data_IF_804208042138
#
_entry.id   IF_804208042138
#
_cell.length_a   1.000
_cell.length_b   1.000
_cell.length_c   1.000
_cell.angle_alpha   90.00
_cell.angle_beta   90.00
_cell.angle_gamma   90.00
#
_symmetry.space_group_name_H-M   'P 1'
#
loop_
_entity.id
_entity.type
_entity.pdbx_description
1 polymer ?
#
# COMPACT_ATOMS: atom_id res chain seq x y z
N UNK A 1 18.95 10.50 11.56
CA UNK A 1 18.27 11.15 10.70
C UNK A 1 18.53 12.95 10.51
N UNK A 2 18.63 13.33 9.47
CA UNK A 2 18.02 14.74 9.71
C UNK A 2 16.91 14.65 9.81
N UNK A 3 16.26 15.32 11.22
CA UNK A 3 14.91 15.42 11.52
C UNK A 3 14.08 16.03 10.21
N UNK A 4 14.57 16.74 9.50
CA UNK A 4 13.35 17.59 8.70
C UNK A 4 12.47 16.77 7.88
N UNK A 5 12.47 15.24 7.80
CA UNK A 5 12.12 14.41 6.80
C UNK A 5 10.53 13.67 6.65
N UNK A 6 10.71 13.01 8.10
CA UNK A 6 9.37 12.77 8.54
C UNK A 6 8.40 14.21 8.94
N UNK A 7 8.89 15.57 8.96
CA UNK A 7 7.98 16.42 8.61
C UNK A 7 7.66 16.31 7.24
N UNK A 8 8.51 16.35 6.56
CA UNK A 8 7.81 16.68 5.02
C UNK A 8 6.71 15.70 4.96
N UNK A 9 7.10 14.45 5.05
CA UNK A 9 6.05 13.49 4.33
C UNK A 9 4.52 13.97 5.48
N UNK A 10 4.83 14.00 6.90
CA UNK A 10 3.08 14.40 7.52
C UNK A 10 2.92 16.11 7.02
N UNK A 11 3.65 16.75 6.43
CA UNK A 11 3.14 17.84 6.42
C UNK A 11 2.25 17.92 5.04
N UNK A 12 3.01 17.04 3.90
CA UNK A 12 3.03 16.74 2.46
C UNK A 12 1.60 16.05 2.50
N UNK A 13 0.95 14.74 3.59
CA UNK A 13 -0.11 14.61 3.73
C UNK A 13 -1.03 15.13 4.41
N UNK A 14 -0.71 16.20 5.20
CA UNK A 14 -1.59 17.58 6.16
C UNK A 14 -1.82 18.24 5.00
N UNK A 15 -0.92 18.33 3.85
CA UNK A 15 -1.47 19.33 3.26
C UNK A 15 -2.49 19.02 2.15
N UNK A 16 -2.07 17.65 1.41
CA UNK A 16 -3.24 16.97 0.90
C UNK A 16 -4.37 16.58 1.58
N UNK A 17 -4.51 16.01 3.03
CA UNK A 17 -5.29 16.28 3.90
C UNK A 17 -6.56 17.92 3.58
N UNK A 18 -5.80 18.98 3.78
CA UNK A 18 -6.44 19.96 3.80
C UNK A 18 -6.93 20.38 2.19
N UNK A 19 -6.06 20.49 1.38
CA UNK A 19 -6.93 20.39 0.29
C UNK A 19 -7.59 19.63 -0.10
N UNK A 20 -7.99 18.33 -0.25
CA UNK A 20 -9.12 17.40 -0.26
C UNK A 20 -10.42 18.00 1.01
N UNK A 21 -10.33 18.29 1.89
CA UNK A 21 -11.50 18.72 3.03
C UNK A 21 -11.43 20.16 2.67
N UNK A 22 -10.76 20.86 1.38
CA UNK A 22 -11.51 22.23 1.38
C UNK A 22 -12.21 21.91 -0.11
N UNK A 23 -12.50 20.58 -0.94
CA UNK A 23 -12.93 20.43 -2.16
C UNK A 23 -14.35 19.81 -1.40
N UNK A 24 -14.32 18.55 -0.51
CA UNK A 24 -15.08 17.67 -0.28
C UNK A 24 -15.08 17.52 1.09
N UNK A 25 -15.72 18.34 2.37
CA UNK A 25 -15.32 17.64 3.89
C UNK A 25 -16.11 16.97 4.22
N UNK A 26 -18.08 16.11 3.20
CA UNK A 26 -18.50 15.37 4.11
C UNK A 26 -17.80 13.99 3.50
N UNK A 27 -17.24 13.69 2.28
CA UNK A 27 -16.71 12.64 2.07
C UNK A 27 -15.28 12.20 2.61
N UNK A 28 -14.02 13.54 3.11
CA UNK A 28 -13.07 13.15 3.88
C UNK A 28 -13.21 12.62 5.29
N UNK A 29 -14.50 13.32 5.78
CA UNK A 29 -14.62 13.13 7.07
C UNK A 29 -15.16 11.15 7.49
N UNK A 30 -15.87 10.90 6.24
CA UNK A 30 -16.81 9.70 6.08
C UNK A 30 -15.56 8.38 5.85
N UNK A 31 -14.49 8.98 5.03
CA UNK A 31 -13.41 7.79 4.97
C UNK A 31 -12.68 8.25 6.33
N UNK A 32 -12.53 9.20 6.44
CA UNK A 32 -11.65 9.14 8.26
C UNK A 32 -12.29 8.25 9.07
N UNK A 33 -13.74 8.67 9.61
CA UNK A 33 -14.64 7.97 10.36
C UNK A 33 -14.68 5.85 10.02
N UNK A 34 -14.91 5.64 8.67
CA UNK A 34 -14.89 4.71 8.32
C UNK A 34 -13.28 3.86 8.61
N UNK A 35 -12.38 4.73 8.19
CA UNK A 35 -10.84 3.97 8.42
C UNK A 35 -10.91 3.52 10.06
N UNK A 36 -11.48 4.98 11.22
CA UNK A 36 -11.05 4.42 12.51
C UNK A 36 -12.25 3.39 12.76
N UNK A 37 -13.50 3.10 12.83
CA UNK A 37 -14.49 2.11 12.86
C UNK A 37 -13.15 0.89 12.40
N UNK A 38 -13.22 0.88 11.30
CA UNK A 38 -12.93 -0.39 10.52
C UNK A 38 -11.18 -0.58 11.23
N UNK A 39 -10.62 0.07 12.42
CA UNK A 39 -9.43 -0.06 13.11
C UNK A 39 -9.63 -0.93 14.51
N UNK A 40 -11.05 -0.74 14.72
CA UNK A 40 -11.61 -0.88 16.20
C UNK A 40 -12.52 -2.23 15.91
N UNK A 41 -12.86 -2.62 14.83
CA UNK A 41 -13.88 -3.79 14.72
C UNK A 41 -13.05 -5.01 15.15
N UNK A 42 -11.95 -5.29 14.72
CA UNK A 42 -11.11 -6.13 14.82
C UNK A 42 -10.35 -7.07 16.43
N UNK A 43 -10.92 -5.80 17.19
CA UNK A 43 -10.80 -5.69 19.32
C UNK A 43 -12.05 -6.17 19.15
N UNK A 44 -12.90 -5.82 19.01
CA UNK A 44 -14.53 -6.04 19.27
C UNK A 44 -14.47 -7.69 18.60
N UNK A 45 -14.00 -7.98 17.70
CA UNK A 45 -14.51 -9.41 17.41
C UNK A 45 -14.05 -10.19 18.03
N UNK A 46 -12.38 -9.94 18.91
CA UNK A 46 -11.75 -10.93 19.46
C UNK A 46 -12.20 -11.04 20.95
N UNK A 47 -12.67 -9.50 21.57
CA UNK A 47 -13.68 -9.88 22.35
C UNK A 47 -14.84 -10.70 22.65
N UNK A 48 -15.54 -10.09 21.57
CA UNK A 48 -16.96 -11.60 21.54
C UNK A 48 -16.52 -12.86 21.50
N UNK A 49 -15.25 -13.31 20.63
CA UNK A 49 -14.53 -14.64 20.61
C UNK A 49 -14.63 -15.05 22.10
N UNK A 50 -13.48 -14.06 22.78
CA UNK A 50 -13.33 -14.55 24.16
C UNK A 50 -14.32 -14.83 24.80
N UNK A 51 -15.49 -13.88 25.07
CA UNK A 51 -16.44 -14.17 26.01
C UNK A 51 -17.52 -15.28 25.27
N UNK A 52 -17.55 -15.72 24.02
CA UNK A 52 -18.41 -16.78 23.50
C UNK A 52 -17.80 -18.04 24.47
N UNK A 53 -16.48 -18.38 24.20
CA UNK A 53 -15.59 -19.32 24.60
C UNK A 53 -15.53 -19.66 25.98
N UNK A 54 -15.40 -19.18 26.53
CA UNK A 54 -15.94 -18.68 28.22
C UNK A 54 -17.53 -19.01 28.69
N UNK A 55 -18.01 -18.36 28.32
CA UNK A 55 -19.57 -18.77 28.44
C UNK A 55 -20.05 -19.96 28.08
N UNK A 56 -19.44 -20.45 27.00
CA UNK A 56 -19.45 -22.31 26.65
C UNK A 56 -18.62 -23.14 27.93
N UNK A 57 -17.81 -22.97 28.38
CA UNK A 57 -16.81 -23.47 29.24
C UNK A 57 -16.95 -23.48 30.20
N UNK A 58 -17.81 -21.97 30.81
CA UNK A 58 -18.34 -22.31 32.12
C UNK A 58 -20.10 -23.09 31.82
N UNK A 59 -20.70 -22.89 30.80
CA UNK A 59 -21.60 -24.25 31.20
C UNK A 59 -21.69 -25.72 30.71
N UNK A 60 -20.04 -25.61 30.26
CA UNK A 60 -20.01 -27.30 30.23
C UNK A 60 -19.11 -28.08 31.66
N UNK A 61 -19.18 -27.14 32.60
CA UNK A 61 -18.42 -27.09 33.89
C UNK A 61 -20.07 -27.29 34.71
N UNK A 62 -20.83 -27.16 34.46
CA UNK A 62 -22.05 -27.31 35.31
C UNK A 62 -22.61 -26.22 36.04
N UNK A 63 -22.32 -24.84 35.54
CA UNK A 63 -23.26 -23.86 35.91
C UNK A 63 -24.20 -23.02 35.50
N UNK A 64 -24.95 -22.38 36.03
CA UNK A 64 -25.89 -22.05 35.33
C UNK A 64 -25.80 -21.20 34.06
N UNK A 65 -24.99 -21.63 32.87
CA UNK A 65 -24.46 -20.73 31.71
C UNK A 65 -25.23 -21.21 31.00
N UNK A 66 -26.61 -21.23 31.04
CA UNK A 66 -27.73 -21.57 29.21
C UNK A 66 -27.32 -20.51 28.58
N UNK A 67 -27.96 -21.09 27.65
CA UNK A 67 -28.43 -20.16 25.92
C UNK A 67 -28.51 -18.51 26.62
N UNK A 68 -28.58 -18.12 27.22
CA UNK A 68 -28.96 -16.34 27.22
C UNK A 68 -27.42 -15.98 27.55
N UNK A 69 -26.64 -16.43 28.36
CA UNK A 69 -24.92 -15.95 28.28
C UNK A 69 -24.61 -15.58 27.30
N UNK A 70 -24.96 -16.66 26.27
CA UNK A 70 -24.12 -16.98 24.86
C UNK A 70 -24.59 -15.75 24.15
N UNK A 71 -26.09 -15.10 24.16
CA UNK A 71 -26.49 -14.12 23.40
C UNK A 71 -25.92 -12.80 22.57
N UNK A 72 -25.41 -12.28 24.51
CA UNK A 72 -24.43 -11.24 23.91
C UNK A 72 -23.73 -10.81 23.59
N UNK A 73 -22.45 -12.46 23.52
CA UNK A 73 -21.27 -11.80 23.02
C UNK A 73 -22.00 -12.54 21.60
N UNK A 74 -22.82 -13.29 21.03
CA UNK A 74 -23.02 -13.89 19.81
C UNK A 74 -23.33 -12.53 18.94
N UNK A 75 -24.20 -11.33 19.61
CA UNK A 75 -24.94 -10.34 18.88
C UNK A 75 -23.70 -8.94 19.08
N UNK A 76 -22.63 -9.16 19.87
CA UNK A 76 -21.68 -8.25 19.68
C UNK A 76 -20.36 -8.80 18.55
N UNK A 77 -20.08 -10.23 18.40
CA UNK A 77 -20.02 -10.57 17.17
C UNK A 77 -20.08 -10.98 15.93
N UNK A 78 -21.44 -10.82 15.75
CA UNK A 78 -22.46 -9.98 14.89
C UNK A 78 -22.67 -8.67 14.25
N UNK A 79 -22.60 -8.02 15.27
CA UNK A 79 -22.61 -6.33 15.15
C UNK A 79 -21.26 -5.93 14.64
N UNK A 80 -20.27 -6.55 15.32
CA UNK A 80 -18.50 -5.97 14.80
C UNK A 80 -18.43 -6.38 13.53
N UNK A 81 -19.18 -7.84 12.94
CA UNK A 81 -18.88 -7.95 11.21
C UNK A 81 -19.86 -7.48 10.62
N UNK A 82 -20.99 -7.06 10.73
CA UNK A 82 -21.87 -6.32 10.08
C UNK A 82 -21.23 -4.70 9.97
N UNK A 83 -20.67 -4.11 10.94
CA UNK A 83 -20.18 -3.20 11.14
C UNK A 83 -18.94 -3.04 10.25
N UNK A 84 -18.02 -4.22 10.39
CA UNK A 84 -17.38 -4.44 9.57
C UNK A 84 -17.51 -4.06 8.22
N UNK A 85 -18.47 -4.80 7.51
CA UNK A 85 -18.44 -5.22 6.05
C UNK A 85 -19.54 -3.99 5.39
N UNK A 86 -20.07 -3.00 6.13
CA UNK A 86 -20.93 -1.72 6.24
C UNK A 86 -19.38 -0.66 6.18
N UNK A 87 -18.60 -0.85 6.94
CA UNK A 87 -17.79 0.50 7.13
C UNK A 87 -16.88 0.05 6.25
N UNK A 88 -16.70 -1.44 5.32
CA UNK A 88 -15.93 -1.37 4.40
C UNK A 88 -16.36 -0.98 3.05
N UNK A 89 -17.79 -0.77 2.94
CA UNK A 89 -18.22 -0.42 1.69
C UNK A 89 -18.58 1.16 1.55
N UNK A 90 -18.59 1.50 2.57
CA UNK A 90 -18.66 3.04 2.93
C UNK A 90 -17.57 3.55 2.74
N UNK A 91 -16.72 3.27 2.87
CA UNK A 91 -15.09 2.82 2.88
C UNK A 91 -14.48 3.42 1.27
N UNK A 92 -14.79 1.88 0.83
CA UNK A 92 -15.20 1.85 -0.93
C UNK A 92 -15.43 2.79 -1.87
N UNK A 93 -16.94 3.52 -1.21
CA UNK A 93 -17.60 3.87 -2.15
C UNK A 93 -16.98 5.49 -1.91
N UNK A 94 -16.82 5.85 -0.79
CA UNK A 94 -15.88 7.19 -0.40
C UNK A 94 -14.72 7.08 -1.61
N UNK A 95 -14.17 6.63 -0.89
CA UNK A 95 -13.01 6.32 -2.29
C UNK A 95 -13.39 6.82 -3.58
N UNK A 96 -13.88 5.77 -4.05
CA UNK A 96 -14.19 5.79 -5.28
C UNK A 96 -14.82 7.18 -5.59
N UNK A 97 -15.48 7.61 -4.61
CA UNK A 97 -15.93 8.92 -5.41
C UNK A 97 -15.73 10.36 -5.15
N UNK A 98 -14.70 10.06 -4.15
CA UNK A 98 -13.31 11.01 -4.10
C UNK A 98 -12.46 11.11 -5.42
N UNK A 99 -12.07 10.07 -5.69
CA UNK A 99 -11.41 9.72 -6.69
C UNK A 99 -11.66 10.60 -8.50
N UNK A 100 -12.79 10.26 -7.90
CA UNK A 100 -13.81 10.90 -9.14
C UNK A 100 -13.84 12.36 -9.07
N UNK A 101 -14.47 13.36 -7.83
CA UNK A 101 -14.89 14.38 -8.06
C UNK A 101 -13.08 15.11 -8.08
N UNK A 102 -12.02 14.27 -7.31
CA UNK A 102 -10.42 15.20 -7.62
C UNK A 102 -9.98 14.99 -8.98
N UNK A 103 -10.46 14.19 -9.21
CA UNK A 103 -10.21 14.20 -11.22
C UNK A 103 -10.54 15.39 -12.06
N UNK A 104 -12.35 15.32 -11.67
CA UNK A 104 -12.92 16.39 -12.50
C UNK A 104 -12.45 17.50 -11.66
N UNK A 105 -12.49 18.11 -10.78
CA UNK A 105 -12.13 19.19 -10.34
C UNK A 105 -10.59 19.54 -10.71
N UNK A 106 -9.64 18.60 -11.08
CA UNK A 106 -8.27 18.85 -10.82
C UNK A 106 -7.98 19.42 -12.89
N UNK A 107 -9.02 18.59 -13.65
CA UNK A 107 -9.37 18.56 -15.02
C UNK A 107 -9.74 19.75 -15.44
N UNK A 108 -10.80 20.64 -14.55
CA UNK A 108 -11.36 21.64 -14.78
C UNK A 108 -10.29 22.84 -14.20
N UNK A 109 -9.45 23.00 -13.50
CA UNK A 109 -8.41 23.58 -12.76
C UNK A 109 -7.27 23.70 -14.30
N UNK A 110 -6.86 22.33 -14.91
CA UNK A 110 -5.84 22.56 -15.86
C UNK A 110 -6.42 22.85 -17.05
N UNK A 111 -8.00 22.65 -17.70
CA UNK A 111 -8.77 23.23 -18.78
C UNK A 111 -8.63 24.56 -18.62
N UNK A 112 -9.19 25.43 -17.56
CA UNK A 112 -9.35 26.53 -17.12
C UNK A 112 -8.10 27.17 -17.43
N UNK A 113 -7.30 26.86 -16.90
CA UNK A 113 -5.80 27.54 -16.99
C UNK A 113 -5.74 27.51 -18.45
N UNK A 114 -5.59 26.50 -19.37
CA UNK A 114 -5.03 26.44 -20.55
C UNK A 114 -5.89 27.35 -21.47
N UNK A 115 -6.71 27.51 -21.35
CA UNK A 115 -8.04 28.53 -21.74
C UNK A 115 -7.51 29.94 -21.99
N UNK A 116 -6.69 29.89 -21.02
CA UNK A 116 -5.91 31.73 -20.55
C UNK A 116 -4.67 32.05 -21.44
N UNK A 117 -4.08 31.13 -21.57
CA UNK A 117 -2.60 30.68 -22.16
C UNK A 117 -2.79 31.30 -23.23
N UNK A 118 -1.71 32.14 -23.98
CA UNK A 118 -1.76 32.28 -25.36
C UNK A 118 -1.54 31.53 -26.54
N UNK A 119 -1.78 31.10 -27.50
CA UNK A 119 -1.36 30.54 -28.61
C UNK A 119 0.23 29.78 -28.84
N UNK A 120 1.12 31.11 -28.74
CA UNK A 120 1.91 30.66 -29.01
C UNK A 120 2.88 29.65 -28.10
N UNK A 121 2.31 29.60 -26.49
CA UNK A 121 2.84 28.41 -25.84
C UNK A 121 2.31 26.65 -26.16
N UNK A 122 0.93 27.13 -27.08
CA UNK A 122 0.88 25.45 -27.49
C UNK A 122 2.20 24.55 -28.55
N UNK A 123 2.57 25.98 -29.01
CA UNK A 123 3.64 25.40 -29.98
C UNK A 123 4.92 24.83 -29.36
N UNK A 124 4.77 24.89 -28.04
CA UNK A 124 6.22 24.44 -27.14
C UNK A 124 5.82 22.81 -26.93
N UNK A 125 7.00 21.95 -27.49
CA UNK A 125 7.03 21.28 -27.23
C UNK A 125 6.87 20.58 -25.99
N UNK A 126 7.30 21.25 -24.67
CA UNK A 126 7.65 21.10 -23.29
C UNK A 126 6.29 21.12 -23.06
N UNK A 127 5.63 22.37 -23.06
CA UNK A 127 4.35 22.44 -22.64
C UNK A 127 3.00 21.19 -22.86
N UNK A 128 3.21 20.80 -24.42
CA UNK A 128 2.38 19.94 -24.76
C UNK A 128 2.97 18.46 -23.56
N UNK A 129 4.22 18.14 -23.65
CA UNK A 129 4.65 16.97 -22.68
C UNK A 129 4.17 17.54 -21.84
N UNK A 130 4.08 18.59 -20.85
CA UNK A 130 3.58 18.52 -19.46
C UNK A 130 2.23 19.17 -19.04
N UNK A 131 0.72 19.23 -20.75
CA UNK A 131 0.07 19.12 -20.43
C UNK A 131 -0.46 17.89 -20.62
N UNK A 132 0.21 16.90 -21.55
CA UNK A 132 -0.22 15.19 -21.42
C UNK A 132 0.15 14.45 -20.06
N UNK A 133 1.42 14.73 -19.36
CA UNK A 133 1.68 14.16 -18.19
C UNK A 133 0.74 14.58 -16.87
N UNK A 134 0.27 16.03 -17.08
CA UNK A 134 -0.89 16.90 -16.02
C UNK A 134 -2.33 15.90 -16.48
N UNK A 135 -2.41 15.31 -18.19
CA UNK A 135 -3.75 14.68 -18.22
C UNK A 135 -3.25 13.26 -17.78
N UNK A 136 -2.11 12.38 -17.92
CA UNK A 136 -2.17 11.14 -17.46
C UNK A 136 -2.35 10.86 -15.96
N UNK A 137 -1.20 11.77 -15.57
CA UNK A 137 -0.80 11.05 -14.02
C UNK A 137 -1.80 12.32 -12.51
N UNK A 138 -2.31 12.83 -13.28
CA UNK A 138 -2.44 13.96 -11.75
C UNK A 138 -3.52 13.24 -10.93
N UNK A 139 -4.69 12.77 -11.57
CA UNK A 139 -5.94 12.20 -10.16
C UNK A 139 -5.93 10.49 -10.09
N UNK A 140 -5.59 9.83 -10.37
CA UNK A 140 -5.23 8.91 -10.30
C UNK A 140 -4.26 8.39 -9.41
N UNK A 141 -2.76 8.88 -9.57
CA UNK A 141 -1.56 9.01 -8.94
C UNK A 141 -1.81 9.35 -7.01
N UNK A 142 -2.36 10.60 -7.17
CA UNK A 142 -2.62 11.40 -6.13
C UNK A 142 -3.63 10.86 -5.38
N UNK A 143 -4.72 10.27 -5.98
CA UNK A 143 -5.52 9.39 -5.06
C UNK A 143 -5.34 8.78 -4.48
N UNK A 144 -4.18 7.44 -5.26
CA UNK A 144 -3.90 6.07 -4.51
C UNK A 144 -2.62 6.92 -3.82
N UNK A 145 -2.28 7.96 -3.34
CA UNK A 145 -0.97 8.16 -2.51
C UNK A 145 -1.94 9.14 -1.35
N UNK A 146 -2.76 9.71 -1.15
CA UNK A 146 -3.75 9.91 -0.34
C UNK A 146 -4.35 8.50 0.20
N UNK A 147 -4.97 7.79 -0.55
CA UNK A 147 -5.80 5.95 -0.15
C UNK A 147 -4.80 5.46 0.87
N UNK A 148 -2.81 5.49 0.46
CA UNK A 148 -1.52 4.81 0.98
C UNK A 148 -1.76 5.86 2.23
N UNK A 149 -1.62 6.91 2.44
CA UNK A 149 -1.77 7.74 3.53
C UNK A 149 -2.75 7.09 4.35
N UNK A 150 -3.75 7.57 4.59
CA UNK A 150 -5.08 7.12 5.43
C UNK A 150 -4.95 5.54 5.64
N UNK A 151 -4.46 4.66 4.81
CA UNK A 151 -4.43 3.32 5.02
C UNK A 151 -3.36 3.08 5.94
N UNK A 152 -2.37 3.97 5.86
CA UNK A 152 -1.07 3.49 7.07
C UNK A 152 -1.52 4.16 8.45
N UNK A 153 -2.02 5.35 8.57
CA UNK A 153 -2.64 5.49 9.42
C UNK A 153 -3.63 5.00 9.93
N UNK A 154 -4.75 3.95 9.57
CA UNK A 154 -5.67 2.81 9.63
C UNK A 154 -4.74 2.14 10.61
N UNK A 155 -4.27 1.31 9.27
CA UNK A 155 -3.57 0.08 10.31
C UNK A 155 -2.58 0.43 11.34
N UNK A 156 -2.26 1.75 11.79
CA UNK A 156 -1.09 2.05 12.91
C UNK A 156 -2.48 1.88 13.57
N UNK A 157 -3.35 2.82 13.78
CA UNK A 157 -4.78 2.30 14.81
C UNK A 157 -4.81 1.44 15.28
N UNK A 158 -5.15 0.33 13.88
CA UNK A 158 -5.36 -1.22 14.45
C UNK A 158 -4.65 -1.73 15.00
N UNK A 159 -3.20 -1.37 14.72
CA UNK A 159 -2.25 -2.60 15.90
C UNK A 159 -1.87 -1.82 17.35
N UNK A 160 -2.23 -0.59 17.32
CA UNK A 160 -2.31 0.30 18.62
C UNK A 160 -3.74 -0.60 19.58
N UNK A 161 -4.84 -0.83 18.82
CA UNK A 161 -6.37 -1.51 19.30
C UNK A 161 -6.06 -2.79 19.57
N UNK A 162 -5.40 -3.81 18.69
CA UNK A 162 -5.09 -4.89 19.03
C UNK A 162 -3.89 -5.29 19.62
N UNK A 163 -2.90 -4.22 20.45
CA UNK A 163 -2.16 -4.42 20.87
C UNK A 163 -2.54 -4.03 22.49
N UNK A 164 -3.55 -3.05 22.69
CA UNK A 164 -4.06 -2.49 24.05
C UNK A 164 -5.19 -3.87 24.53
N UNK A 165 -5.62 -4.51 23.44
CA UNK A 165 -6.46 -5.87 23.99
C UNK A 165 -5.38 -7.03 24.33
N UNK A 166 -4.46 -7.05 24.13
CA UNK A 166 -3.92 -8.02 24.24
C UNK A 166 -2.77 -7.77 25.99
N UNK A 167 -2.37 -6.18 25.59
CA UNK A 167 -1.67 -5.86 27.24
C UNK A 167 -3.05 -6.06 28.07
N UNK A 168 -4.13 -5.76 28.30
CA UNK A 168 -5.67 -6.23 29.25
C UNK A 168 -5.72 -7.48 29.58
N UNK A 169 -5.52 -8.57 28.55
CA UNK A 169 -5.74 -9.66 28.83
C UNK A 169 -4.61 -10.19 29.68
N UNK A 170 -2.89 -10.03 29.18
CA UNK A 170 -2.05 -10.39 29.46
C UNK A 170 -0.67 -9.74 29.15
N UNK A 171 0.14 -8.95 30.71
CA UNK A 171 0.32 -8.13 30.31
C UNK A 171 2.27 -8.47 29.69
N UNK A 172 2.15 -9.54 30.38
CA UNK A 172 3.72 -10.29 29.86
C UNK A 172 3.88 -10.84 28.37
N UNK A 173 3.03 -11.38 27.98
CA UNK A 173 2.98 -12.31 27.00
C UNK A 173 2.58 -10.89 25.60
N UNK A 174 2.37 -9.41 26.18
CA UNK A 174 1.82 -8.51 25.62
C UNK A 174 3.62 -7.73 25.29
N UNK A 175 4.48 -7.88 26.35
CA UNK A 175 5.52 -7.37 26.32
C UNK A 175 6.63 -7.98 25.74
N UNK A 176 6.43 -9.41 25.48
CA UNK A 176 7.41 -10.19 24.58
C UNK A 176 6.90 -10.38 23.66
N UNK A 177 6.06 -10.30 23.03
CA UNK A 177 5.60 -9.77 21.14
C UNK A 177 5.83 -8.20 21.41
N UNK A 178 5.24 -7.38 21.95
CA UNK A 178 6.27 -5.78 21.87
C UNK A 178 8.17 -5.89 21.70
N UNK A 179 8.38 -6.75 22.63
CA UNK A 179 9.93 -6.79 22.32
C UNK A 179 10.12 -7.52 21.01
N UNK A 180 9.41 -8.26 20.29
CA UNK A 180 9.84 -8.98 18.93
C UNK A 180 9.09 -8.41 17.74
N UNK A 181 8.53 -7.76 17.61
CA UNK A 181 7.33 -6.29 17.06
C UNK A 181 8.07 -5.43 16.42
N UNK A 182 8.60 -4.73 17.89
CA UNK A 182 9.47 -3.17 17.47
C UNK A 182 11.10 -3.90 16.72
N UNK A 183 11.73 -4.67 16.95
CA UNK A 183 12.72 -4.55 15.85
C UNK A 183 12.04 -5.28 14.51
N UNK A 184 10.89 -5.98 14.44
CA UNK A 184 10.58 -6.10 12.87
C UNK A 184 9.83 -4.94 12.16
N UNK A 185 9.69 -3.98 13.31
CA UNK A 185 9.37 -2.79 12.60
C UNK A 185 10.06 -1.97 12.02
N UNK A 186 11.25 -1.73 13.06
CA UNK A 186 12.49 -0.83 12.05
C UNK A 186 13.51 -2.27 11.01
N UNK A 187 13.19 -3.11 10.84
CA UNK A 187 13.53 -3.74 9.97
C UNK A 187 13.18 -3.59 8.63
N UNK A 188 11.72 -3.80 8.66
CA UNK A 188 10.60 -3.43 7.39
C UNK A 188 11.01 -1.88 7.20
N UNK A 189 11.49 -1.17 7.89
CA UNK A 189 11.91 0.77 7.81
C UNK A 189 13.00 0.17 7.49
N UNK A 190 14.04 -0.38 7.89
CA UNK A 190 15.30 -0.37 6.99
C UNK A 190 15.57 -0.86 5.72
N UNK A 191 14.59 -1.83 5.24
CA UNK A 191 14.38 -1.93 4.28
C UNK A 191 13.83 -1.19 2.88
N UNK A 192 12.22 -0.95 3.35
CA UNK A 192 12.19 0.62 2.67
C UNK A 192 12.39 1.75 2.32
N UNK A 193 13.90 2.20 3.27
CA UNK A 193 14.72 2.80 3.19
C UNK A 193 15.40 2.38 1.71
N UNK A 194 16.30 1.43 1.85
CA UNK A 194 17.27 0.76 0.98
C UNK A 194 16.93 1.26 -0.69
N UNK A 195 15.08 0.34 -0.70
CA UNK A 195 14.55 0.25 -1.62
C UNK A 195 14.24 1.69 -2.66
N UNK A 196 13.84 2.90 -1.56
CA UNK A 196 13.76 4.05 -1.66
C UNK A 196 14.95 4.46 -2.34
N UNK A 197 15.86 4.41 -1.31
CA UNK A 197 17.68 4.63 -2.29
C UNK A 197 17.68 4.09 -3.34
N UNK A 198 17.40 2.94 -3.40
CA UNK A 198 17.74 2.31 -4.95
C UNK A 198 16.51 2.86 -6.18
N UNK A 199 15.04 3.34 -6.09
CA UNK A 199 14.59 3.56 -6.61
C UNK A 199 14.63 5.21 -7.29
N UNK A 200 15.42 6.06 -6.49
CA UNK A 200 16.34 7.41 -6.59
C UNK A 200 17.20 6.62 -7.65
N UNK A 201 17.85 6.34 -7.62
CA UNK A 201 19.33 6.13 -8.69
C UNK A 201 18.70 5.06 -9.85
N UNK A 202 17.14 4.98 -9.65
CA UNK A 202 16.72 4.06 -11.11
C UNK A 202 16.20 4.95 -11.95
N UNK A 203 16.55 6.64 -11.31
CA UNK A 203 15.26 7.55 -12.09
C UNK A 203 16.45 7.95 -13.19
N UNK A 204 17.89 7.98 -13.20
CA UNK A 204 19.12 8.76 -14.27
C UNK A 204 19.27 7.61 -15.16
N UNK A 205 19.40 6.00 -14.91
CA UNK A 205 19.50 4.85 -15.63
C UNK A 205 18.40 4.60 -16.50
N UNK A 206 17.06 4.91 -15.97
CA UNK A 206 15.74 5.12 -16.70
C UNK A 206 15.97 5.76 -17.79
N UNK A 207 16.32 7.20 -17.74
CA UNK A 207 15.61 8.36 -18.79
C UNK A 207 17.45 8.11 -19.35
N UNK A 208 18.31 7.17 -19.73
CA UNK A 208 19.48 6.97 -20.46
C UNK A 208 18.88 5.96 -21.14
N UNK A 209 18.08 4.84 -20.74
CA UNK A 209 17.58 3.23 -21.38
C UNK A 209 16.51 3.71 -22.54
N UNK A 210 15.42 5.01 -22.18
CA UNK A 210 14.66 5.80 -22.82
C UNK A 210 15.43 6.60 -23.90
N UNK A 211 16.59 7.04 -23.60
CA UNK A 211 17.28 7.63 -24.44
C UNK A 211 17.94 6.97 -25.83
N UNK A 212 18.60 5.72 -25.03
CA UNK A 212 19.10 4.72 -26.36
C UNK A 212 17.86 3.97 -27.04
N UNK A 213 16.66 4.16 -26.84
CA UNK A 213 15.51 3.30 -27.25
C UNK A 213 15.00 4.43 -28.71
N UNK A 214 15.15 5.57 -27.83
CA UNK A 214 14.37 6.92 -28.91
C UNK A 214 15.04 6.48 -29.83
N UNK A 215 16.33 6.78 -30.11
CA UNK A 215 17.76 6.75 -30.97
C UNK A 215 17.55 5.72 -32.02
N UNK A 216 17.29 4.88 -31.33
CA UNK A 216 16.91 3.32 -31.95
C UNK A 216 15.66 2.96 -33.07
N UNK A 217 14.47 3.82 -32.51
CA UNK A 217 13.40 3.47 -33.12
C UNK A 217 12.29 4.86 -33.71
N UNK A 218 13.24 5.54 -33.32
CA UNK A 218 12.56 7.12 -33.98
C UNK A 218 13.06 7.03 -35.59
N UNK A 219 11.84 6.90 -36.00
CA UNK A 219 11.99 7.29 -37.51
C UNK A 219 12.92 8.56 -38.12
N UNK A 220 12.85 9.59 -37.32
CA UNK A 220 14.21 11.01 -38.03
C UNK A 220 15.43 10.59 -37.31
N UNK A 221 15.33 9.57 -36.14
CA UNK A 221 17.12 9.42 -36.02
C UNK A 221 17.85 8.27 -36.46
N UNK A 222 16.92 6.70 -36.60
CA UNK A 222 16.90 5.58 -37.67
C UNK A 222 18.15 6.31 -38.72
N UNK A 223 18.01 6.94 -39.53
CA UNK A 223 19.21 7.49 -40.82
C UNK A 223 20.05 7.77 -40.43
N UNK A 224 20.47 8.56 -39.67
CA UNK A 224 21.71 9.10 -39.05
C UNK A 224 22.51 7.72 -38.40
N UNK A 225 21.67 7.29 -37.56
CA UNK A 225 22.44 5.86 -36.82
C UNK A 225 22.71 4.84 -37.74
N UNK A 226 22.07 4.70 -39.19
CA UNK A 226 22.29 3.92 -40.03
C UNK A 226 23.21 4.43 -40.77
N UNK A 227 23.42 5.75 -41.14
CA UNK A 227 24.65 6.27 -41.87
C UNK A 227 26.05 6.04 -41.19
N UNK A 228 26.03 6.70 -40.05
CA UNK A 228 26.59 6.30 -38.89
C UNK A 228 27.39 5.02 -38.42
N UNK A 229 26.66 3.91 -38.46
CA UNK A 229 27.09 2.71 -38.49
C UNK A 229 26.94 2.50 -36.97
N UNK A 230 26.50 3.06 -36.09
CA UNK A 230 26.79 3.48 -34.35
C UNK A 230 26.02 2.39 -34.02
N UNK A 231 24.88 2.27 -34.35
CA UNK A 231 23.63 1.09 -33.93
C UNK A 231 24.39 0.00 -32.78
N UNK A 232 25.30 -0.97 -33.38
CA UNK A 232 25.69 -1.87 -32.38
C UNK A 232 26.17 -1.27 -31.26
N UNK A 233 27.11 -0.28 -31.19
CA UNK A 233 27.59 1.02 -29.65
C UNK A 233 26.33 0.92 -28.93
N UNK A 234 25.53 1.54 -29.53
CA UNK A 234 24.02 1.88 -28.89
C UNK A 234 23.84 0.49 -28.28
N UNK A 235 23.10 -0.01 -28.80
CA UNK A 235 23.28 -1.47 -28.04
C UNK A 235 23.60 -2.13 -26.98
N UNK A 236 25.14 -2.05 -27.12
CA UNK A 236 25.84 -2.35 -26.12
C UNK A 236 26.15 -1.46 -24.91
N UNK A 237 25.92 0.00 -25.04
CA UNK A 237 25.44 0.25 -24.29
C UNK A 237 24.30 0.55 -23.68
N UNK A 238 23.08 0.55 -24.18
CA UNK A 238 21.97 -0.33 -23.60
C UNK A 238 21.65 -1.76 -23.01
N UNK A 239 22.77 -2.40 -23.13
CA UNK A 239 23.16 -4.12 -23.18
C UNK A 239 24.02 -3.58 -21.33
N UNK A 240 24.76 -3.50 -21.39
CA UNK A 240 25.33 -2.66 -19.78
C UNK A 240 24.47 -2.18 -19.03
N UNK A 241 23.95 -0.99 -19.57
CA UNK A 241 22.64 -0.65 -18.55
C UNK A 241 21.78 -1.59 -17.75
N UNK A 242 21.00 -2.15 -18.48
CA UNK A 242 20.92 -3.37 -18.26
C UNK A 242 21.20 -4.97 -17.52
N UNK A 243 21.96 -4.88 -17.84
CA UNK A 243 22.85 -5.89 -16.85
C UNK A 243 23.08 -5.36 -15.71
N UNK A 244 23.67 -4.03 -15.42
CA UNK A 244 23.85 -3.90 -14.27
C UNK A 244 22.24 -3.75 -13.51
N UNK A 245 21.64 -3.33 -14.09
CA UNK A 245 20.06 -3.60 -13.96
C UNK A 245 19.85 -4.65 -13.11
N UNK A 246 19.76 -5.64 -13.91
CA UNK A 246 19.88 -7.24 -13.20
C UNK A 246 20.65 -7.47 -12.58
N UNK A 247 21.62 -7.43 -12.32
CA UNK A 247 23.01 -7.47 -11.68
C UNK A 247 22.37 -6.88 -9.70
N UNK A 248 22.32 -5.82 -9.75
CA UNK A 248 21.62 -5.09 -8.84
C UNK A 248 20.86 -5.19 -8.14
N UNK A 249 19.61 -5.88 -8.86
CA UNK A 249 18.58 -6.62 -8.75
C UNK A 249 18.70 -7.96 -8.05
N UNK A 250 19.42 -8.83 -8.58
CA UNK A 250 19.10 -10.16 -7.88
C UNK A 250 20.05 -9.83 -6.54
N UNK A 251 20.85 -9.24 -6.34
CA UNK A 251 22.00 -8.95 -5.20
C UNK A 251 21.08 -8.57 -3.88
N UNK A 252 20.29 -7.83 -4.30
CA UNK A 252 19.30 -6.89 -3.46
C UNK A 252 18.46 -7.15 -2.95
N UNK A 253 17.84 -8.27 -3.87
CA UNK A 253 16.49 -9.15 -3.89
C UNK A 253 16.96 -10.42 -3.06
N UNK A 254 18.00 -11.06 -3.45
CA UNK A 254 18.74 -11.81 -2.48
C UNK A 254 18.86 -11.57 -0.78
N UNK A 255 19.58 -10.30 -0.64
CA UNK A 255 19.56 -10.47 0.62
C UNK A 255 18.24 -9.63 1.45
N UNK A 256 17.26 -9.11 0.46
CA UNK A 256 16.13 -8.88 1.39
C UNK A 256 15.28 -9.88 1.55
N UNK A 257 15.26 -10.75 0.67
CA UNK A 257 14.71 -12.42 0.45
C UNK A 257 15.46 -12.93 1.62
N UNK A 258 16.92 -13.21 2.15
CA UNK A 258 17.32 -14.01 3.32
C UNK A 258 17.00 -13.16 4.46
N UNK A 259 16.73 -12.03 4.49
CA UNK A 259 16.89 -10.57 5.67
C UNK A 259 15.50 -11.17 6.20
N UNK A 260 14.41 -10.81 5.12
CA UNK A 260 12.76 -11.03 5.60
C UNK A 260 12.78 -12.44 6.04
N UNK A 261 13.35 -13.85 5.18
CA UNK A 261 13.31 -15.05 5.32
C UNK A 261 13.34 -15.45 6.89
N UNK A 262 14.88 -15.11 7.65
CA UNK A 262 15.16 -15.02 9.06
C UNK A 262 13.83 -14.59 9.63
N UNK A 263 13.76 -13.42 10.07
CA UNK A 263 12.51 -12.48 10.15
C UNK A 263 11.74 -12.78 10.70
N UNK A 264 11.05 -13.55 9.75
CA UNK A 264 9.88 -14.22 9.83
C UNK A 264 9.94 -15.63 10.40
N UNK A 265 10.93 -16.25 9.90
CA UNK A 265 10.69 -17.36 10.64
C UNK A 265 11.38 -17.12 12.04
N UNK A 266 11.93 -16.16 12.81
CA UNK A 266 12.05 -15.66 13.88
C UNK A 266 10.65 -15.19 14.31
N UNK A 267 9.94 -14.31 13.93
CA UNK A 267 8.54 -13.67 14.35
C UNK A 267 7.82 -15.09 14.73
N UNK A 268 7.78 -15.74 13.54
CA UNK A 268 6.37 -16.84 13.75
C UNK A 268 7.07 -17.58 14.80
N UNK A 269 7.93 -18.39 15.33
CA UNK A 269 8.77 -19.07 16.34
C UNK A 269 8.18 -18.22 17.36
N UNK A 270 8.50 -17.01 17.69
CA UNK A 270 8.05 -16.27 19.01
C UNK A 270 6.88 -16.27 19.19
N UNK A 271 6.40 -15.91 18.08
CA UNK A 271 4.58 -15.45 18.10
C UNK A 271 3.85 -17.60 18.71
N UNK A 272 4.52 -18.34 18.03
CA UNK A 272 3.79 -19.68 18.06
C UNK A 272 4.54 -20.18 20.08
N UNK A 273 5.72 -19.75 20.19
CA UNK A 273 6.30 -19.61 21.77
C UNK A 273 5.55 -18.88 22.56
N UNK A 274 4.89 -17.87 22.47
CA UNK A 274 4.22 -16.95 23.22
C UNK A 274 2.77 -17.70 23.87
N UNK A 275 1.97 -18.03 21.76
CA UNK A 275 0.76 -19.23 22.36
C UNK A 275 0.74 -20.61 23.32
N UNK A 276 1.76 -21.10 23.54
CA UNK A 276 2.61 -21.98 24.06
C UNK A 276 2.50 -21.94 25.26
N UNK A 277 3.18 -20.61 25.74
CA UNK A 277 3.17 -20.32 27.17
C UNK A 277 1.98 -19.88 27.78
N UNK A 278 1.23 -19.25 26.92
CA UNK A 278 -0.12 -19.34 27.17
C UNK A 278 -1.00 -19.71 27.29
N UNK A 279 -0.90 -21.13 27.03
CA UNK A 279 -1.53 -22.79 26.81
C UNK A 279 -1.65 -23.20 27.96
N UNK A 280 0.07 -23.00 28.41
CA UNK A 280 0.27 -23.87 29.62
C UNK A 280 0.14 -23.31 30.90
N UNK A 281 -0.37 -21.62 30.73
CA UNK A 281 -0.64 -20.79 31.96
C UNK A 281 -2.32 -21.54 32.00
N UNK A 282 -2.82 -21.73 31.10
CA UNK A 282 -4.07 -22.06 31.31
C UNK A 282 -4.50 -23.52 32.01
N UNK A 283 -3.07 -24.35 31.71
CA UNK A 283 -3.21 -25.83 32.04
C UNK A 283 -3.14 -25.70 33.60
N UNK A 284 -2.87 -24.67 34.16
CA UNK A 284 -2.12 -24.46 35.67
C UNK A 284 -3.21 -23.42 36.35
N UNK A 285 -4.51 -23.36 35.29
CA UNK A 285 -5.66 -22.08 36.16
C UNK A 285 -5.40 -21.01 36.27
N UNK A 286 -4.20 -20.33 35.81
CA UNK A 286 -4.30 -18.92 35.86
C UNK A 286 -5.24 -18.23 34.87
N UNK A 287 -4.87 -18.92 33.60
CA UNK A 287 -5.94 -18.23 32.22
C UNK A 287 -7.45 -18.93 32.00
N UNK A 288 -7.95 -17.88 31.45
CA UNK A 288 -9.34 -18.78 31.15
C UNK A 288 -8.61 -19.60 29.99
N UNK A 289 -9.84 -20.33 29.25
CA UNK A 289 -9.94 -21.48 28.08
C UNK A 289 -9.97 -19.93 26.87
N UNK A 290 -11.08 -19.27 26.82
CA UNK A 290 -11.23 -17.87 26.48
C UNK A 290 -9.79 -17.61 25.76
N UNK A 291 -8.64 -17.04 26.82
CA UNK A 291 -7.98 -16.18 26.67
C UNK A 291 -6.90 -16.73 25.56
N UNK A 292 -6.69 -18.62 25.85
CA UNK A 292 -5.77 -18.98 24.91
C UNK A 292 -6.16 -19.31 23.62
N UNK A 293 -7.91 -19.52 23.40
CA UNK A 293 -8.33 -18.98 21.88
C UNK A 293 -8.32 -17.89 21.56
N UNK A 294 -8.07 -16.60 21.74
CA UNK A 294 -7.90 -15.51 21.52
C UNK A 294 -6.67 -15.29 21.02
N UNK A 295 -5.15 -15.69 21.95
CA UNK A 295 -4.65 -15.73 21.51
C UNK A 295 -4.01 -16.65 20.21
N UNK A 296 -4.50 -17.53 19.90
CA UNK A 296 -4.65 -18.75 19.20
C UNK A 296 -5.06 -17.56 17.76
N UNK A 297 -6.30 -17.08 17.74
CA UNK A 297 -6.95 -15.91 16.86
C UNK A 297 -5.94 -14.98 16.53
N UNK A 298 -5.56 -14.12 17.54
CA UNK A 298 -4.30 -13.08 17.26
C UNK A 298 -2.96 -12.88 16.49
N UNK A 299 -2.78 -14.40 16.93
CA UNK A 299 -1.10 -15.46 16.60
C UNK A 299 -1.79 -15.51 15.42
N UNK A 300 -2.80 -16.09 14.58
CA UNK A 300 -3.08 -16.65 13.14
C UNK A 300 -3.46 -15.18 12.70
N UNK A 301 -3.76 -14.25 12.65
CA UNK A 301 -3.97 -13.09 11.95
C UNK A 301 -2.79 -12.01 11.90
N UNK A 302 -1.99 -12.15 13.06
CA UNK A 302 -0.50 -12.07 12.63
C UNK A 302 0.18 -12.38 11.79
N UNK A 303 0.19 -13.54 11.65
CA UNK A 303 1.14 -14.67 10.84
C UNK A 303 0.39 -14.16 9.85
N UNK A 304 -0.64 -14.58 9.49
CA UNK A 304 -1.45 -13.64 7.86
C UNK A 304 -1.16 -12.30 7.68
N UNK A 305 -1.12 -11.50 8.21
CA UNK A 305 -0.86 -9.73 8.38
C UNK A 305 1.15 -10.19 7.85
N UNK A 306 1.85 -10.59 8.32
CA UNK A 306 2.80 -10.45 7.98
C UNK A 306 3.41 -11.21 6.47
N UNK A 307 2.67 -12.13 6.49
CA UNK A 307 2.65 -13.06 4.75
C UNK A 307 1.73 -12.04 3.63
N UNK A 308 0.60 -11.65 4.03
CA UNK A 308 -0.11 -10.13 3.01
C UNK A 308 0.79 -9.39 2.57
N UNK A 309 1.53 -8.75 4.02
CA UNK A 309 2.37 -7.51 3.69
C UNK A 309 3.64 -8.29 2.42
N UNK A 310 3.93 -9.60 2.41
CA UNK A 310 4.46 -9.94 1.36
C UNK A 310 4.16 -10.06 0.13
N UNK A 311 3.14 -10.29 -0.28
CA UNK A 311 1.97 -10.33 -1.14
C UNK A 311 1.85 -8.83 -1.87
N UNK A 312 2.29 -8.11 -1.23
CA UNK A 312 1.93 -6.59 -1.27
C UNK A 312 3.13 -5.79 -2.17
N UNK A 313 4.42 -6.13 -1.39
CA UNK A 313 5.61 -6.06 -1.40
C UNK A 313 6.12 -6.18 -2.80
N UNK A 314 6.07 -7.91 -3.33
CA UNK A 314 6.22 -8.28 -4.69
C UNK A 314 5.08 -8.08 -5.92
N UNK A 315 4.12 -7.23 -5.36
CA UNK A 315 3.53 -6.81 -7.08
C UNK A 315 4.52 -5.79 -7.13
N UNK A 316 5.10 -6.26 -8.65
CA UNK A 316 5.86 -5.62 -9.54
C UNK A 316 5.08 -4.34 -9.41
N UNK A 317 5.15 -2.65 -9.36
CA UNK A 317 4.58 -2.13 -10.23
C UNK A 317 4.43 -2.46 -11.89
N UNK A 318 3.34 -2.77 -12.55
CA UNK A 318 3.32 -3.17 -13.45
C UNK A 318 4.20 -2.54 -14.88
N UNK A 319 5.35 -3.25 -14.76
CA UNK A 319 5.92 -2.74 -16.21
C UNK A 319 4.94 -1.78 -16.90
N UNK A 320 5.05 -1.21 -17.12
CA UNK A 320 3.66 -0.09 -18.22
C UNK A 320 4.70 -1.02 -19.04
N UNK A 321 4.05 -2.24 -20.26
CA UNK A 321 4.50 -2.53 -21.39
C UNK A 321 4.82 -1.01 -21.46
N UNK A 322 6.12 -0.61 -22.39
CA UNK A 322 6.84 0.33 -22.93
C UNK A 322 5.73 1.02 -24.25
N UNK A 323 4.84 2.05 -24.15
CA UNK A 323 4.28 2.05 -25.18
C UNK A 323 5.06 3.03 -25.68
N UNK A 324 5.65 2.53 -26.58
CA UNK A 324 5.92 2.92 -28.12
C UNK A 324 4.63 3.39 -28.73
N UNK A 325 4.53 4.30 -28.49
CA UNK A 325 2.95 4.97 -28.99
C UNK A 325 4.10 5.55 -30.42
N UNK A 326 4.31 5.96 -31.47
CA UNK A 326 5.46 6.75 -32.24
C UNK A 326 4.68 8.09 -32.42
N UNK A 327 5.24 9.18 -32.35
CA UNK A 327 4.80 10.51 -32.48
C UNK A 327 3.99 10.47 -33.76
N UNK A 328 2.76 10.96 -33.40
CA UNK A 328 2.05 11.08 -35.02
C UNK A 328 2.98 11.17 -36.32
N UNK A 329 1.76 9.76 -36.90
CA UNK A 329 1.70 10.14 -38.57
C UNK A 329 0.18 10.86 -38.66
N UNK A 330 0.18 12.24 -39.55
CA UNK A 330 -0.84 12.42 -39.70
C UNK A 330 -1.27 11.48 -40.98
N UNK A 331 -2.63 11.39 -40.42
CA UNK A 331 -3.18 10.49 -41.84
C UNK A 331 -3.41 10.98 -43.23
N UNK A 332 -2.33 11.41 -43.98
CA UNK A 332 -2.15 11.55 -45.34
C UNK A 332 -1.99 10.22 -46.25
N UNK A 333 -3.28 9.31 -45.65
CA UNK A 333 -3.15 8.35 -46.88
C UNK A 333 -4.63 8.48 -47.42
N UNK A 334 -5.79 9.15 -47.11
CA UNK A 334 -6.94 8.96 -47.52
C UNK A 334 -7.43 9.79 -48.89
N UNK A 335 -6.45 10.51 -49.26
CA UNK A 335 -6.41 11.32 -50.54
C UNK A 335 -6.27 10.71 -51.80
N UNK A 336 -5.64 9.41 -51.80
CA UNK A 336 -4.80 9.56 -52.86
C UNK A 336 -5.18 8.16 -54.02
N UNK A 337 -7.07 7.76 -53.44
CA UNK A 337 -7.70 6.99 -53.66
C UNK A 337 -8.98 7.18 -54.05
N UNK A 338 -8.90 8.43 -54.93
CA UNK A 338 -10.03 9.50 -55.75
C UNK A 338 -9.85 9.80 -56.81
N UNK A 339 -8.39 9.65 -57.75
CA UNK A 339 -8.28 9.66 -58.73
C UNK A 339 -7.70 8.64 -59.29
N UNK A 340 -8.30 8.14 -59.70
CA UNK A 340 -7.92 6.95 -61.45
C UNK A 340 -9.52 5.92 -61.43
#
# INVERSE_FOLDING_TARGET
MPEGRLRTLVSSSAWALRRTWRVHRGLTSTLVAAAFVRSLVPAGVVLAARGLINAVSAGLGGGTGGLPALVPWLLLGVGCTVLEALARAVHDFASQRLQGELTVSLTDEILGHAARLEPAHFEDPRFQDLLEQARRDTAGSFGKFLQGALGACAEGVRIVSLTAVLVYIEPLVAFALLLVGVPFLLAKWRFARMRYEEEQQRTTSRRWISYFVSLLVDARTVPEVRILGIGPHLVGRFRTIAEGFRSRDARLHRLVLAGDSVFIAVSVTAFWAAFVWVAVGALRGTETIGDVAVFGGVTARMSFAIEAGRGRLHRRPREHPLHLQPPGVPEARAAARRRK
#
